data_IF_410343781095
#
_entry.id   IF_410343781095
#
_cell.length_a   1.000
_cell.length_b   1.000
_cell.length_c   1.000
_cell.angle_alpha   90.00
_cell.angle_beta   90.00
_cell.angle_gamma   90.00
#
_symmetry.space_group_name_H-M   'P 1'
#
loop_
_entity.id
_entity.type
_entity.pdbx_description
1 polymer ?
#
# COMPACT_ATOMS: atom_id res chain seq x y z
N UNK A 1 -5.11 -3.02 -7.42
CA UNK A 1 -3.57 -3.21 -6.88
C UNK A 1 -2.93 -3.39 -8.42
N UNK A 2 -3.02 -3.12 -9.21
CA UNK A 2 -2.58 -3.27 -10.85
C UNK A 2 -0.84 -3.32 -10.94
N UNK A 3 -0.33 -2.68 -10.24
CA UNK A 3 1.07 -2.41 -10.34
C UNK A 3 1.87 -2.42 -9.22
N UNK A 4 0.95 -3.80 -8.07
CA UNK A 4 1.83 -4.20 -7.46
C UNK A 4 2.47 -5.60 -7.69
N UNK A 5 3.62 -6.03 -6.93
CA UNK A 5 4.25 -7.40 -6.66
C UNK A 5 3.40 -8.33 -6.68
N UNK A 6 4.01 -9.34 -7.67
CA UNK A 6 2.72 -10.71 -6.75
C UNK A 6 3.69 -11.24 -5.87
N UNK A 7 3.45 -11.95 -4.64
CA UNK A 7 3.89 -12.51 -3.60
C UNK A 7 3.31 -14.11 -3.56
N UNK A 8 4.29 -14.99 -3.43
CA UNK A 8 3.76 -16.42 -3.21
C UNK A 8 3.71 -17.18 -1.99
N UNK A 9 4.52 -16.36 -1.38
CA UNK A 9 4.90 -16.88 0.39
C UNK A 9 4.66 -15.59 1.34
N UNK A 10 3.94 -15.82 2.27
CA UNK A 10 4.69 -15.30 3.78
C UNK A 10 4.65 -15.67 5.31
N UNK A 11 5.04 -15.40 5.63
CA UNK A 11 5.25 -16.77 7.11
C UNK A 11 5.54 -15.49 7.71
N UNK A 12 5.33 -15.92 9.17
CA UNK A 12 5.66 -15.57 10.90
C UNK A 12 5.60 -13.51 10.69
N UNK A 13 4.83 -12.83 10.36
CA UNK A 13 5.07 -11.41 10.63
C UNK A 13 3.86 -10.96 11.38
N UNK A 14 3.07 -11.79 12.22
CA UNK A 14 1.40 -11.47 12.68
C UNK A 14 1.64 -10.83 13.17
N UNK A 15 2.63 -9.81 14.35
CA UNK A 15 2.88 -8.90 14.97
C UNK A 15 2.81 -7.64 14.38
N UNK A 16 3.96 -7.81 13.56
CA UNK A 16 4.12 -6.37 12.66
C UNK A 16 2.69 -5.99 12.10
N UNK A 17 1.34 -7.22 10.97
CA UNK A 17 0.90 -7.05 10.68
C UNK A 17 -0.70 -6.63 11.77
N UNK A 18 -0.31 -7.03 12.76
CA UNK A 18 -1.40 -6.06 14.12
C UNK A 18 -1.20 -5.17 14.23
N UNK A 19 0.19 -4.49 14.57
CA UNK A 19 0.72 -3.40 14.97
C UNK A 19 0.12 -1.96 13.80
N UNK A 20 0.56 -2.47 12.60
CA UNK A 20 0.48 -1.97 11.08
C UNK A 20 -1.56 -1.81 10.65
N UNK A 21 -2.12 -2.75 11.36
CA UNK A 21 -3.35 -2.60 11.48
C UNK A 21 -4.08 -1.41 12.27
N UNK A 22 -3.65 -1.38 13.68
CA UNK A 22 -3.83 -0.99 14.94
C UNK A 22 -3.94 0.54 14.35
N UNK A 23 -2.56 0.70 14.16
CA UNK A 23 -2.09 2.21 13.61
C UNK A 23 -2.83 3.18 12.38
N UNK A 24 -2.93 2.06 11.11
CA UNK A 24 -3.77 2.46 10.09
C UNK A 24 -5.01 2.81 10.65
N UNK A 25 -5.71 1.62 11.05
CA UNK A 25 -7.36 1.21 11.24
C UNK A 25 -8.14 2.13 12.13
N UNK A 26 -7.43 2.02 13.48
CA UNK A 26 -8.03 2.13 14.85
C UNK A 26 -7.29 3.90 14.89
N UNK A 27 -6.15 4.23 15.20
CA UNK A 27 -5.46 5.07 15.24
C UNK A 27 -5.22 6.03 14.81
N UNK A 28 -5.87 5.72 13.00
CA UNK A 28 -6.19 6.62 12.22
C UNK A 28 -4.48 7.34 12.09
N UNK A 29 -3.82 6.51 11.77
CA UNK A 29 -2.53 7.28 11.37
C UNK A 29 -2.09 7.37 10.09
N UNK A 30 -2.13 8.82 9.48
CA UNK A 30 -2.05 9.21 8.25
C UNK A 30 -1.07 9.09 7.31
N UNK A 31 0.02 9.24 7.98
CA UNK A 31 1.31 8.43 7.30
C UNK A 31 2.01 7.61 8.54
N UNK A 32 2.50 6.25 8.00
CA UNK A 32 3.30 5.08 7.89
C UNK A 32 4.73 4.47 7.02
N UNK A 33 5.74 4.30 7.71
CA UNK A 33 6.97 4.26 7.47
C UNK A 33 7.40 2.83 7.82
N UNK A 34 7.26 2.05 6.98
CA UNK A 34 8.12 0.52 7.08
C UNK A 34 9.47 0.33 6.55
N UNK A 35 10.50 0.52 7.40
CA UNK A 35 11.77 0.61 7.78
C UNK A 35 12.41 -0.89 8.12
N UNK A 36 13.55 -0.93 7.47
CA UNK A 36 14.59 -2.55 7.84
C UNK A 36 15.79 -2.79 6.35
N UNK A 37 16.10 -3.21 6.51
CA UNK A 37 17.11 -4.15 5.37
C UNK A 37 17.07 -4.54 4.39
N UNK A 38 17.44 -3.96 3.01
CA UNK A 38 17.20 -5.11 1.87
C UNK A 38 16.66 -6.54 1.59
N UNK A 39 15.53 -6.90 1.37
CA UNK A 39 15.02 -8.27 1.26
C UNK A 39 14.32 -8.48 1.99
N UNK A 40 14.16 -7.94 3.81
CA UNK A 40 13.45 -8.39 4.84
C UNK A 40 12.19 -8.68 4.74
N UNK A 41 11.49 -8.19 3.34
CA UNK A 41 9.91 -8.29 2.99
C UNK A 41 9.11 -7.11 3.67
N UNK A 42 9.66 -5.86 3.49
CA UNK A 42 8.59 -5.01 3.95
C UNK A 42 7.48 -4.80 2.67
N UNK A 43 8.14 -4.90 1.42
CA UNK A 43 7.27 -4.61 0.19
C UNK A 43 6.02 -6.02 0.51
N UNK A 44 6.46 -7.18 1.11
CA UNK A 44 5.66 -8.37 1.33
C UNK A 44 4.83 -8.12 2.71
N UNK A 45 4.88 -7.55 3.90
CA UNK A 45 4.15 -7.42 4.83
C UNK A 45 2.89 -6.01 4.20
N UNK A 46 3.19 -5.17 3.41
CA UNK A 46 2.43 -4.14 2.76
C UNK A 46 1.37 -5.06 1.89
N UNK A 47 1.63 -5.26 1.34
CA UNK A 47 0.91 -6.26 0.44
C UNK A 47 0.02 -7.56 0.75
N UNK A 48 0.34 -7.84 1.85
CA UNK A 48 -0.58 -8.89 3.24
C UNK A 48 -1.13 -8.42 4.19
N UNK A 49 -1.35 -7.15 4.61
CA UNK A 49 -2.41 -6.35 4.96
C UNK A 49 -3.14 -5.34 3.66
N UNK A 50 -2.70 -4.84 2.82
CA UNK A 50 -4.00 -4.34 2.21
C UNK A 50 -5.02 -5.30 2.08
N UNK A 51 -5.66 -6.41 1.96
CA UNK A 51 -6.40 -6.99 1.62
C UNK A 51 -7.50 -7.39 2.80
N UNK A 52 -6.87 -7.07 3.91
CA UNK A 52 -7.78 -7.14 5.24
C UNK A 52 -8.01 -5.88 5.70
N UNK A 53 -7.18 -4.65 5.25
CA UNK A 53 -8.32 -3.41 5.52
C UNK A 53 -8.56 -2.33 4.47
N UNK A 54 -8.57 -2.99 3.06
CA UNK A 54 -9.12 -2.11 1.89
C UNK A 54 -10.25 -1.82 2.31
N UNK A 55 -11.76 -2.48 2.94
CA UNK A 55 -12.90 -2.46 2.87
C UNK A 55 -12.91 -0.99 3.94
N UNK A 56 -11.67 -0.60 4.65
CA UNK A 56 -12.10 1.17 5.14
C UNK A 56 -11.93 2.12 4.75
N UNK A 57 -11.19 1.93 3.10
CA UNK A 57 -11.02 2.90 2.25
C UNK A 57 -11.64 2.60 0.57
N UNK A 58 -11.92 3.90 0.43
CA UNK A 58 -13.22 3.95 -0.69
C UNK A 58 -11.68 3.79 -2.07
N UNK A 59 -10.39 3.83 -1.82
CA UNK A 59 -9.72 3.23 -2.61
C UNK A 59 -8.22 3.57 -1.60
N UNK A 60 -7.58 2.50 -2.47
CA UNK A 60 -6.01 1.55 -2.52
C UNK A 60 -5.35 2.00 -3.43
N UNK A 61 -4.11 2.73 -3.65
CA UNK A 61 -3.61 2.69 -4.69
C UNK A 61 -2.21 2.32 -4.05
N UNK A 62 -1.22 1.79 -5.02
CA UNK A 62 -0.59 1.09 -5.23
C UNK A 62 0.74 1.72 -6.19
N UNK A 63 1.81 2.41 -5.52
CA UNK A 63 2.76 3.08 -6.35
C UNK A 63 4.38 2.56 -6.22
N UNK A 64 5.30 2.19 -7.21
CA UNK A 64 6.41 2.34 -7.21
C UNK A 64 7.10 3.47 -7.26
N UNK A 65 7.95 4.16 -6.31
CA UNK A 65 8.89 5.28 -6.38
C UNK A 65 10.22 4.96 -6.86
N UNK A 66 10.77 3.93 -7.57
CA UNK A 66 11.61 3.56 -7.45
C UNK A 66 12.25 4.17 -8.99
N UNK A 67 11.58 4.68 -10.02
CA UNK A 67 11.90 5.67 -11.17
C UNK A 67 11.71 6.62 -11.15
N UNK A 68 11.86 7.59 -8.93
CA UNK A 68 11.79 8.87 -9.38
C UNK A 68 10.79 9.92 -9.95
N UNK A 69 9.27 9.90 -10.34
CA UNK A 69 8.77 10.48 -11.09
C UNK A 69 8.90 11.84 -10.95
N UNK A 70 8.20 12.87 -11.43
CA UNK A 70 7.95 14.18 -10.94
C UNK A 70 7.09 14.43 -9.86
N UNK A 71 6.55 15.11 -9.23
CA UNK A 71 5.46 15.28 -8.88
C UNK A 71 4.06 15.75 -9.35
N UNK A 72 4.99 16.32 -10.89
CA UNK A 72 3.43 16.71 -11.60
C UNK A 72 3.02 15.25 -12.29
N UNK A 73 4.08 14.40 -12.93
CA UNK A 73 3.83 13.27 -13.13
C UNK A 73 3.28 12.30 -12.57
N UNK A 74 3.22 12.31 -10.90
CA UNK A 74 2.39 11.71 -10.01
C UNK A 74 1.20 11.96 -10.23
N UNK A 75 0.86 13.15 -9.74
CA UNK A 75 -0.37 14.37 -9.75
C UNK A 75 -1.13 14.00 -10.73
N UNK A 76 -0.68 13.87 -11.54
CA UNK A 76 -1.24 13.48 -13.34
C UNK A 76 -1.68 12.00 -13.60
N UNK A 77 -1.38 11.22 -12.51
CA UNK A 77 -1.45 10.05 -12.94
C UNK A 77 -2.65 9.44 -11.73
N UNK A 78 -2.21 9.82 -10.29
CA UNK A 78 -3.39 10.06 -9.20
C UNK A 78 -4.75 10.58 -9.93
N UNK A 79 -5.05 11.91 -10.22
CA UNK A 79 -5.95 12.87 -10.74
C UNK A 79 -6.58 11.59 -11.63
N UNK A 80 -6.07 11.13 -12.97
CA UNK A 80 -6.52 10.44 -13.87
C UNK A 80 -7.10 8.86 -12.95
N UNK A 81 -6.76 8.45 -12.58
CA UNK A 81 -6.64 7.11 -11.73
C UNK A 81 -8.30 7.19 -11.13
N UNK A 82 -8.60 8.21 -10.29
CA UNK A 82 -9.62 8.44 -9.14
C UNK A 82 -11.10 9.05 -10.12
N UNK A 83 -10.71 9.88 -11.48
CA UNK A 83 -11.30 9.78 -12.48
C UNK A 83 -12.14 9.10 -13.82
N UNK A 84 -11.26 7.90 -13.62
CA UNK A 84 -11.66 7.34 -14.75
C UNK A 84 -12.27 5.86 -14.33
N UNK A 85 -13.74 6.13 -13.44
CA UNK A 85 -14.17 4.99 -13.11
C UNK A 85 -14.50 4.16 -14.47
N UNK A 86 -14.60 2.74 -13.93
CA UNK A 86 -16.10 2.02 -14.42
C UNK A 86 -16.84 2.13 -13.83
N UNK A 87 -18.00 2.30 -15.09
CA UNK A 87 -19.43 2.61 -14.80
C UNK A 87 -19.86 0.96 -13.71
N UNK A 88 -20.68 1.03 -12.92
CA UNK A 88 -20.89 0.62 -11.70
C UNK A 88 -21.91 -0.72 -12.34
#
# INVERSE_FOLDING_TARGET
LRDAPDISSFYDRTSELATLQQWIVQDRTRIVAILGISGIGKTAIALHLIPQIQHQFEYVIWRSLGTSPTLETTLKSLIKFLFNRPET
#
